data_IF_464193912774
#
_entry.id   IF_464193912774
#
_cell.length_a   1.000
_cell.length_b   1.000
_cell.length_c   1.000
_cell.angle_alpha   90.00
_cell.angle_beta   90.00
_cell.angle_gamma   90.00
#
_symmetry.space_group_name_H-M   'P 1'
#
loop_
_entity.id
_entity.type
_entity.pdbx_description
1 polymer ?
#
# COMPACT_ATOMS: atom_id res chain seq x y z
N UNK A 1 -9.18 -8.71 16.76
CA UNK A 1 -7.68 -8.10 16.57
C UNK A 1 -7.27 -7.95 15.01
N UNK A 2 -7.09 -6.66 14.91
CA UNK A 2 -6.48 -6.25 13.76
C UNK A 2 -5.48 -6.72 13.00
N UNK A 3 -5.45 -8.34 12.11
CA UNK A 3 -4.21 -9.07 11.87
C UNK A 3 -3.37 -8.23 11.65
N UNK A 4 -2.14 -8.28 11.47
CA UNK A 4 -0.47 -7.70 11.15
C UNK A 4 -0.78 -8.28 9.81
N UNK A 5 -1.61 -7.54 8.42
CA UNK A 5 -1.41 -7.49 7.02
C UNK A 5 -0.04 -7.31 7.04
N UNK A 6 0.70 -7.87 6.13
CA UNK A 6 1.86 -7.85 5.67
C UNK A 6 2.25 -6.35 4.92
N UNK A 7 0.80 -5.52 4.23
CA UNK A 7 0.69 -4.85 3.14
C UNK A 7 0.46 -3.35 3.90
N UNK A 8 0.73 -3.69 5.05
CA UNK A 8 0.47 -2.50 5.99
C UNK A 8 1.78 -1.64 7.05
N UNK A 9 2.50 -1.37 5.47
CA UNK A 9 3.97 -1.05 6.03
C UNK A 9 4.36 -0.04 5.99
N UNK A 10 3.47 1.58 6.32
CA UNK A 10 4.25 2.59 6.69
C UNK A 10 2.84 3.26 8.17
N UNK A 11 2.98 2.19 8.95
CA UNK A 11 2.00 2.32 10.41
C UNK A 11 3.03 3.58 11.11
N UNK A 12 3.90 3.80 10.53
CA UNK A 12 5.14 3.94 11.53
C UNK A 12 5.38 5.64 11.35
N UNK A 13 5.08 5.81 10.02
CA UNK A 13 5.24 7.37 9.36
C UNK A 13 4.25 8.05 9.20
N UNK A 14 2.79 7.62 9.83
CA UNK A 14 1.55 8.27 9.69
C UNK A 14 1.34 9.71 9.87
N UNK A 15 2.08 10.28 11.01
CA UNK A 15 2.43 11.99 10.74
C UNK A 15 2.85 12.57 9.61
N UNK A 16 3.81 11.89 8.98
CA UNK A 16 4.44 12.61 7.98
C UNK A 16 2.87 11.83 6.79
N UNK A 17 2.50 10.92 6.17
CA UNK A 17 2.08 10.73 5.44
C UNK A 17 0.40 11.86 5.81
N UNK A 18 -0.10 11.81 6.99
CA UNK A 18 -0.82 12.79 6.58
C UNK A 18 -0.59 14.19 6.48
N UNK A 19 0.47 14.58 7.05
CA UNK A 19 1.24 16.06 6.32
C UNK A 19 0.98 15.81 4.69
N UNK A 20 1.52 14.70 4.23
CA UNK A 20 1.94 14.72 2.69
C UNK A 20 0.21 14.31 1.79
N UNK A 21 -0.62 13.97 2.34
CA UNK A 21 -1.59 13.28 1.95
C UNK A 21 -2.54 15.10 1.86
N UNK A 22 -2.40 15.95 2.82
CA UNK A 22 -2.66 17.35 2.80
C UNK A 22 -2.20 18.22 1.88
N UNK A 23 -0.72 18.13 1.83
CA UNK A 23 0.23 18.68 1.02
C UNK A 23 0.44 18.49 -0.53
N UNK A 24 0.34 17.35 -0.73
CA UNK A 24 0.56 16.92 -2.02
C UNK A 24 -0.75 15.93 -2.35
N UNK A 25 -1.27 16.70 -3.95
CA UNK A 25 -2.80 15.63 -4.11
C UNK A 25 -2.13 14.67 -4.94
N UNK A 26 -0.75 14.68 -5.72
CA UNK A 26 -0.44 13.57 -6.15
C UNK A 26 -0.35 12.02 -5.30
N UNK A 27 0.84 12.58 -4.04
CA UNK A 27 1.02 11.72 -2.89
C UNK A 27 -0.34 10.91 -2.20
N UNK A 28 -1.23 12.14 -2.09
CA UNK A 28 -2.57 11.75 -1.65
C UNK A 28 -2.78 10.37 -2.49
N UNK A 29 -3.50 10.61 -4.03
CA UNK A 29 -3.65 9.42 -4.62
C UNK A 29 -2.95 8.01 -4.91
N UNK A 30 -1.66 8.47 -5.23
CA UNK A 30 -1.09 6.87 -4.62
C UNK A 30 -1.14 6.22 -3.94
N UNK A 31 -1.13 7.20 -2.44
CA UNK A 31 -1.44 6.53 -0.86
C UNK A 31 -2.51 5.50 -0.66
N UNK A 32 -4.04 6.21 -1.45
CA UNK A 32 -5.43 5.84 -1.08
C UNK A 32 -5.35 4.66 -2.00
N UNK A 33 -4.72 5.00 -3.25
CA UNK A 33 -4.68 4.08 -4.27
C UNK A 33 -4.08 2.53 -3.28
N UNK A 34 -2.33 2.81 -3.01
CA UNK A 34 -2.03 1.62 -2.59
C UNK A 34 -2.35 1.12 -0.83
N UNK A 35 -3.65 1.84 -0.11
CA UNK A 35 -4.42 0.98 0.75
C UNK A 35 -5.12 0.33 -0.08
N UNK A 36 -6.01 0.41 -1.25
CA UNK A 36 -7.03 -0.15 -1.68
C UNK A 36 -6.14 -1.40 -2.26
N UNK A 37 -5.40 -1.28 -2.84
CA UNK A 37 -4.91 -2.77 -3.50
C UNK A 37 -3.92 -3.19 -2.64
N UNK A 38 -3.72 -2.74 -1.49
CA UNK A 38 -3.17 -3.55 -0.31
C UNK A 38 -4.27 -4.45 0.78
N UNK A 39 -5.30 -3.59 0.98
CA UNK A 39 -6.26 -4.43 1.38
C UNK A 39 -6.86 -5.51 0.49
N UNK A 40 -7.18 -4.81 -0.81
CA UNK A 40 -7.54 -6.54 -1.70
C UNK A 40 -6.89 -7.15 -1.45
N UNK A 41 -5.47 -6.74 -1.92
CA UNK A 41 -4.35 -8.42 -1.64
C UNK A 41 -4.73 -9.25 -0.67
N UNK A 42 -4.66 -8.48 0.76
CA UNK A 42 -5.13 -9.20 1.67
C UNK A 42 -6.44 -10.00 1.69
N UNK A 43 -7.50 -9.15 1.49
CA UNK A 43 -8.49 -10.29 0.84
C UNK A 43 -8.29 -11.44 0.06
N UNK A 44 -7.64 -11.37 -1.06
CA UNK A 44 -7.36 -12.42 -1.97
C UNK A 44 -6.58 -13.63 -1.71
N UNK A 45 -5.30 -13.30 -0.41
CA UNK A 45 -4.92 -14.28 0.01
C UNK A 45 -5.59 -14.79 1.32
N UNK A 46 -6.31 -14.06 1.53
CA UNK A 46 -7.01 -14.98 2.94
C UNK A 46 -8.37 -15.57 3.03
N UNK A 47 -9.02 -15.15 1.88
CA UNK A 47 -10.30 -15.82 1.51
C UNK A 47 -10.32 -17.08 1.14
N UNK A 48 -10.76 -17.75 1.75
CA UNK A 48 -10.75 -19.28 1.48
C UNK A 48 -11.92 -19.42 0.09
N UNK A 49 -11.33 -20.49 -0.81
CA UNK A 49 -12.46 -20.25 -1.81
C UNK A 49 -12.40 -19.56 -3.11
N UNK A 50 -11.23 -19.25 -3.18
CA UNK A 50 -11.34 -18.07 -4.31
C UNK A 50 -10.73 -18.58 -5.49
N UNK A 51 -10.95 -18.97 -6.51
CA UNK A 51 -10.55 -19.42 -7.72
C UNK A 51 -9.40 -18.81 -8.75
N UNK A 52 -8.71 -17.75 -8.02
CA UNK A 52 -8.10 -16.57 -8.72
C UNK A 52 -6.83 -17.32 -9.12
N UNK A 53 -6.39 -16.95 -10.20
CA UNK A 53 -5.12 -16.97 -11.02
C UNK A 53 -4.12 -16.41 -10.52
N UNK A 54 -2.62 -17.33 -10.02
CA UNK A 54 -1.43 -17.30 -9.14
C UNK A 54 -0.92 -15.62 -10.04
N UNK A 55 -1.44 -15.59 -11.20
CA UNK A 55 -0.59 -14.64 -12.08
C UNK A 55 -1.24 -13.07 -11.70
N UNK A 56 -2.58 -13.46 -11.63
CA UNK A 56 -3.51 -12.09 -11.07
C UNK A 56 -2.99 -11.78 -9.50
N UNK A 57 -2.82 -12.95 -8.55
CA UNK A 57 -2.10 -12.30 -6.90
C UNK A 57 -0.95 -11.31 -7.69
N UNK A 58 -0.13 -11.99 -8.38
CA UNK A 58 1.44 -11.56 -9.14
C UNK A 58 1.24 -10.45 -9.31
N UNK A 59 0.51 -9.98 -9.90
CA UNK A 59 0.06 -8.93 -10.81
C UNK A 59 -0.21 -7.64 -9.20
N UNK A 60 -1.43 -7.89 -8.69
CA UNK A 60 -1.73 -7.25 -7.65
C UNK A 60 0.03 -7.15 -6.46
N UNK A 61 0.64 -8.00 -6.85
CA UNK A 61 1.75 -7.88 -5.56
C UNK A 61 2.96 -7.10 -6.08
N UNK A 62 2.92 -6.97 -7.76
CA UNK A 62 4.09 -6.14 -8.23
C UNK A 62 3.31 -4.83 -8.36
N UNK A 63 1.81 -4.38 -8.62
CA UNK A 63 1.59 -2.99 -8.46
C UNK A 63 1.61 -2.35 -7.24
N UNK A 64 1.22 -3.40 -6.12
CA UNK A 64 1.25 -2.83 -4.75
C UNK A 64 2.89 -2.25 -4.57
N UNK A 65 3.79 -3.48 -4.67
CA UNK A 65 5.21 -3.21 -4.69
C UNK A 65 5.65 -1.89 -5.50
N UNK A 66 5.07 -1.65 -6.37
CA UNK A 66 4.94 -0.04 -7.30
C UNK A 66 5.12 1.02 -6.22
N UNK A 67 3.66 0.62 -5.96
CA UNK A 67 2.91 2.24 -5.43
C UNK A 67 4.16 2.29 -3.74
N UNK A 68 4.75 1.21 -3.45
CA UNK A 68 5.33 1.14 -1.46
C UNK A 68 6.65 1.75 -1.99
N UNK A 69 7.08 1.70 -3.29
CA UNK A 69 8.25 2.41 -3.83
C UNK A 69 8.67 3.57 -3.98
N UNK A 70 7.31 4.27 -4.85
CA UNK A 70 6.50 5.41 -4.68
C UNK A 70 6.40 6.18 -3.51
N UNK A 71 5.79 5.44 -2.80
CA UNK A 71 5.59 5.91 -1.17
C UNK A 71 6.74 5.94 -0.27
N UNK A 72 7.52 5.21 -0.55
CA UNK A 72 9.13 5.51 0.27
C UNK A 72 10.01 6.74 -0.46
N UNK A 73 9.91 7.27 -1.44
CA UNK A 73 10.55 7.63 -1.68
C UNK A 73 10.48 9.18 -1.69
N UNK A 74 8.92 9.32 -1.40
CA UNK A 74 8.71 10.78 -0.78
C UNK A 74 8.97 10.52 0.24
N UNK A 75 8.80 9.62 1.51
CA UNK A 75 8.76 9.69 2.66
C UNK A 75 10.18 9.56 3.05
N UNK A 76 11.19 9.25 2.43
CA UNK A 76 12.68 9.71 2.58
C UNK A 76 13.45 11.15 2.02
N UNK A 77 12.72 11.40 1.26
CA UNK A 77 12.92 13.07 0.80
C UNK A 77 13.12 14.07 1.76
N UNK A 78 13.05 13.61 2.78
CA UNK A 78 13.32 14.91 4.02
C UNK A 78 14.22 14.14 4.89
N UNK A 79 15.33 13.61 5.13
CA UNK A 79 16.73 13.33 5.62
C UNK A 79 17.67 14.53 5.48
N UNK A 80 17.13 15.76 5.56
CA UNK A 80 18.08 17.22 5.17
C UNK A 80 17.22 17.74 5.69
#
# INVERSE_FOLDING_TARGET
MKKNSPYRKFQSQKDRIAVLEKTNPRFKRVYDEYEVLSEELWKLETTEGTSIPDDFINSFKIQTTFLEDEIKSWLVERAG
#
